data_IF_158824989277
#
_entry.id   IF_158824989277
#
_cell.length_a   1.000
_cell.length_b   1.000
_cell.length_c   1.000
_cell.angle_alpha   90.00
_cell.angle_beta   90.00
_cell.angle_gamma   90.00
#
_symmetry.space_group_name_H-M   'P 1'
#
loop_
_entity.id
_entity.type
_entity.pdbx_description
1 polymer ?
#
# COMPACT_ATOMS: atom_id res chain seq x y z
N UNK A 1 -5.99 63.69 -35.18
CA UNK A 1 -5.13 62.71 -34.91
C UNK A 1 -5.35 61.89 -33.70
N UNK A 2 -5.96 60.76 -34.12
CA UNK A 2 -6.28 59.53 -33.19
C UNK A 2 -5.33 58.89 -32.31
N UNK A 3 -4.97 58.68 -31.16
CA UNK A 3 -4.47 57.93 -30.23
C UNK A 3 -4.89 56.54 -29.67
N UNK A 4 -4.85 55.71 -30.16
CA UNK A 4 -5.09 54.26 -29.89
C UNK A 4 -4.28 53.48 -28.92
N UNK A 5 -4.95 53.18 -28.03
CA UNK A 5 -4.53 51.85 -27.03
C UNK A 5 -3.64 52.11 -26.61
N UNK A 6 -3.32 51.78 -25.06
CA UNK A 6 -2.65 50.03 -24.99
C UNK A 6 -3.88 50.12 -23.23
N UNK A 7 -4.91 48.79 -23.30
CA UNK A 7 -5.45 48.45 -22.07
C UNK A 7 -4.15 46.82 -22.26
N UNK A 8 -3.53 46.85 -21.18
CA UNK A 8 -2.46 45.49 -21.13
C UNK A 8 -3.58 45.04 -19.95
N UNK A 9 -4.77 44.79 -19.86
CA UNK A 9 -4.93 43.88 -19.24
C UNK A 9 -4.08 42.34 -19.28
N UNK A 10 -3.13 42.33 -18.34
CA UNK A 10 -2.18 41.50 -18.30
C UNK A 10 -3.30 39.76 -18.03
N UNK A 11 -3.90 39.44 -19.03
CA UNK A 11 -4.31 37.92 -18.75
C UNK A 11 -3.57 36.95 -18.75
N UNK A 12 -2.82 36.61 -17.35
CA UNK A 12 -2.11 35.60 -16.84
C UNK A 12 -3.36 34.52 -16.85
N UNK A 13 -3.45 33.45 -17.94
CA UNK A 13 -3.32 32.51 -17.92
C UNK A 13 -2.45 31.29 -17.34
N UNK A 14 -3.34 31.67 -15.90
CA UNK A 14 -2.88 30.49 -15.01
C UNK A 14 -3.04 29.53 -15.74
N UNK A 15 -2.09 28.43 -16.25
CA UNK A 15 -2.56 27.12 -16.40
C UNK A 15 -2.37 26.34 -15.55
N UNK A 16 -3.59 26.15 -15.14
CA UNK A 16 -3.74 24.89 -13.67
C UNK A 16 -3.24 23.84 -14.48
N UNK A 17 -2.15 23.67 -14.32
CA UNK A 17 -1.50 22.02 -14.77
C UNK A 17 -2.05 21.01 -13.81
N UNK A 18 -3.22 21.19 -13.05
CA UNK A 18 -3.57 20.02 -12.03
C UNK A 18 -2.94 18.41 -12.82
N UNK A 19 -1.70 18.98 -11.91
CA UNK A 19 -1.42 17.27 -12.40
C UNK A 19 -2.63 16.54 -11.79
N UNK A 20 -3.16 15.56 -12.55
CA UNK A 20 -4.29 14.33 -12.19
C UNK A 20 -3.30 13.46 -11.36
N UNK A 21 -3.10 13.54 -10.13
CA UNK A 21 -2.75 12.27 -9.48
C UNK A 21 -3.66 11.07 -10.35
N UNK A 22 -3.04 10.26 -10.66
CA UNK A 22 -3.17 9.17 -12.05
C UNK A 22 -4.76 8.59 -11.03
N UNK A 23 -6.09 8.57 -10.76
CA UNK A 23 -6.95 7.68 -10.07
C UNK A 23 -7.08 6.49 -11.31
N UNK A 24 -6.91 5.75 -10.64
CA UNK A 24 -7.08 4.41 -11.99
C UNK A 24 -8.63 3.83 -11.37
N UNK A 25 -9.10 3.87 -12.26
CA UNK A 25 -10.54 2.79 -11.40
C UNK A 25 -10.28 1.71 -12.11
N UNK A 26 -10.67 0.30 -11.52
CA UNK A 26 -10.87 -1.09 -12.24
C UNK A 26 -12.29 -1.74 -12.07
N UNK A 27 -12.59 -1.27 -13.47
CA UNK A 27 -13.92 -1.99 -13.79
C UNK A 27 -14.40 -3.02 -13.29
N UNK A 28 -15.30 -3.20 -13.33
CA UNK A 28 -15.89 -4.73 -12.90
C UNK A 28 -15.54 -5.79 -11.53
N UNK A 29 -14.86 -4.12 -10.82
CA UNK A 29 -14.48 -4.62 -9.60
C UNK A 29 -15.11 -4.02 -8.61
N UNK A 30 -14.61 -4.34 -7.54
CA UNK A 30 -15.60 -4.46 -5.59
C UNK A 30 -14.94 -4.32 -4.85
N UNK A 31 -15.21 -3.76 -3.58
CA UNK A 31 -14.88 -3.94 -2.48
C UNK A 31 -16.41 -4.27 -1.37
N UNK A 32 -15.93 -5.59 -1.18
CA UNK A 32 -17.04 -5.79 -0.14
C UNK A 32 -17.06 -5.58 1.26
N UNK A 33 -18.18 -5.51 1.93
CA UNK A 33 -18.12 -5.44 3.27
C UNK A 33 -17.37 -4.26 3.99
N UNK A 34 -16.95 -3.17 3.80
CA UNK A 34 -16.29 -1.81 3.26
C UNK A 34 -17.17 -0.66 3.30
N UNK A 35 -18.42 -0.57 2.66
CA UNK A 35 -18.96 0.53 2.80
C UNK A 35 -19.73 1.39 4.04
N UNK A 36 -18.91 2.72 4.31
CA UNK A 36 -19.11 3.41 5.21
C UNK A 36 -20.38 4.42 5.13
N UNK A 37 -20.32 5.01 3.92
CA UNK A 37 -21.21 6.16 3.09
C UNK A 37 -21.59 5.65 1.63
N UNK A 38 -22.88 6.01 1.22
CA UNK A 38 -23.28 5.71 0.36
C UNK A 38 -24.19 7.51 0.14
N UNK A 39 -24.19 7.73 -1.44
CA UNK A 39 -24.96 8.26 -2.34
C UNK A 39 -25.24 8.73 -3.67
N UNK A 40 -25.91 9.25 -4.23
CA UNK A 40 -25.78 9.37 -5.92
C UNK A 40 -24.57 10.65 -5.98
N UNK A 41 -23.84 10.25 -7.08
CA UNK A 41 -22.26 10.76 -7.51
C UNK A 41 -23.10 11.07 -9.51
N UNK A 42 -22.53 12.04 -9.98
CA UNK A 42 -23.18 11.84 -11.71
C UNK A 42 -21.45 11.22 -12.54
N UNK A 43 -20.65 11.29 -11.96
CA UNK A 43 -19.57 11.00 -12.28
C UNK A 43 -18.62 9.92 -11.21
N UNK A 44 -17.76 8.95 -11.56
CA UNK A 44 -16.59 8.75 -10.43
C UNK A 44 -15.54 9.97 -10.34
N UNK A 45 -15.57 11.09 -10.63
CA UNK A 45 -14.26 11.77 -10.11
C UNK A 45 -15.56 12.70 -9.21
N UNK A 46 -16.44 13.05 -9.14
CA UNK A 46 -17.61 13.63 -7.85
C UNK A 46 -17.44 12.30 -6.92
N UNK A 47 -17.60 11.16 -6.65
CA UNK A 47 -17.21 10.08 -6.04
C UNK A 47 -15.94 10.17 -4.95
N UNK A 48 -14.75 10.11 -5.94
CA UNK A 48 -13.49 10.25 -5.59
C UNK A 48 -13.21 11.81 -4.61
N UNK A 49 -13.66 13.50 -4.94
CA UNK A 49 -14.19 13.70 -4.17
C UNK A 49 -15.20 14.07 -3.07
N UNK A 50 -15.73 13.36 -3.01
CA UNK A 50 -16.72 13.00 -1.48
C UNK A 50 -15.42 12.03 -1.10
N UNK A 51 -14.53 11.12 -1.20
CA UNK A 51 -13.78 10.36 -0.52
C UNK A 51 -12.69 11.50 -0.09
N UNK A 52 -12.44 11.95 -0.80
CA UNK A 52 -10.90 13.42 -0.47
C UNK A 52 -11.69 14.29 1.05
N UNK A 53 -13.43 14.46 0.65
CA UNK A 53 -13.37 15.03 2.02
C UNK A 53 -13.94 14.70 3.21
N UNK A 54 -13.56 12.60 3.19
CA UNK A 54 -13.91 12.01 4.33
C UNK A 54 -12.84 11.61 4.95
N UNK A 55 -12.17 12.09 6.00
CA UNK A 55 -10.80 11.61 6.56
C UNK A 55 -10.91 10.19 6.35
N UNK A 56 -11.82 9.26 6.97
CA UNK A 56 -11.88 7.57 6.87
C UNK A 56 -11.91 7.22 5.63
N UNK A 57 -12.22 7.88 4.42
CA UNK A 57 -12.37 6.80 2.98
C UNK A 57 -10.69 6.97 2.71
N UNK A 58 -10.70 5.55 1.58
CA UNK A 58 -9.68 5.01 1.98
C UNK A 58 -10.00 4.62 0.03
N UNK A 59 -11.18 4.29 -0.57
CA UNK A 59 -11.18 3.85 -1.45
C UNK A 59 -13.03 4.24 -1.99
N UNK A 60 -13.30 3.55 -2.75
CA UNK A 60 -14.79 3.71 -3.36
C UNK A 60 -15.21 2.56 -4.54
N UNK A 61 -16.86 2.37 -4.29
CA UNK A 61 -17.13 1.65 -5.17
C UNK A 61 -18.40 2.20 -5.97
N UNK A 62 -18.25 2.67 -7.29
CA UNK A 62 -19.12 3.64 -8.25
C UNK A 62 -19.80 2.22 -9.50
N UNK A 63 -20.64 2.71 -8.93
CA UNK A 63 -21.85 2.07 -9.93
C UNK A 63 -22.21 3.29 -11.38
N UNK A 64 -22.04 2.86 -12.53
CA UNK A 64 -22.82 3.65 -13.79
C UNK A 64 -24.15 3.40 -13.86
N UNK A 65 -24.79 2.41 -13.25
CA UNK A 65 -26.66 2.03 -12.97
C UNK A 65 -27.10 2.64 -12.29
N UNK A 66 -27.05 4.26 -12.57
CA UNK A 66 -28.50 4.68 -11.49
C UNK A 66 -26.94 5.51 -10.74
N UNK A 67 -26.18 6.02 -11.00
CA UNK A 67 -25.00 7.27 -10.71
C UNK A 67 -25.27 7.18 -9.08
N UNK A 68 -24.59 5.93 -8.74
CA UNK A 68 -24.34 5.62 -7.65
C UNK A 68 -23.09 5.27 -7.06
N UNK A 69 -22.23 6.29 -5.55
CA UNK A 69 -21.42 6.10 -4.99
C UNK A 69 -21.39 5.44 -3.75
N UNK A 70 -20.59 4.48 -2.92
CA UNK A 70 -19.91 4.53 -2.20
C UNK A 70 -18.89 4.13 -1.42
N UNK A 71 -18.21 4.59 -0.38
CA UNK A 71 -17.51 5.32 0.14
C UNK A 71 -16.70 4.08 1.03
N UNK A 72 -15.43 3.46 1.01
CA UNK A 72 -15.22 2.69 1.73
C UNK A 72 -13.76 3.55 2.64
N UNK A 73 -14.41 2.36 3.78
CA UNK A 73 -13.26 2.38 4.77
C UNK A 73 -11.95 1.81 5.10
N UNK A 74 -11.65 1.06 3.93
CA UNK A 74 -10.58 -0.21 3.63
C UNK A 74 -10.18 0.08 2.11
N UNK A 75 -8.94 -0.74 1.14
CA UNK A 75 -8.72 -0.08 0.28
C UNK A 75 -8.32 -1.89 -0.12
N UNK A 76 -8.13 -2.44 -1.19
CA UNK A 76 -7.64 -3.61 -1.61
C UNK A 76 -6.25 -4.30 -1.35
N UNK A 77 -5.23 -2.85 -0.54
CA UNK A 77 -4.23 -3.59 -0.09
C UNK A 77 -4.22 -3.86 1.16
N UNK A 78 -4.61 -2.83 1.88
CA UNK A 78 -5.15 -3.42 3.55
C UNK A 78 -5.94 -4.55 3.66
N UNK A 79 -6.80 -4.60 2.67
CA UNK A 79 -8.37 -5.84 2.69
C UNK A 79 -8.45 -6.69 0.72
N UNK A 80 -7.10 -6.79 1.06
CA UNK A 80 -6.93 -7.81 -0.42
C UNK A 80 -7.80 -9.06 -0.87
N UNK A 81 -8.43 -9.82 0.30
CA UNK A 81 -9.70 -10.74 0.35
C UNK A 81 -11.00 -10.80 0.16
N UNK A 82 -11.45 -9.40 0.25
CA UNK A 82 -12.77 -8.58 -0.09
C UNK A 82 -12.68 -7.84 -1.24
N UNK A 83 -11.22 -7.64 -1.75
CA UNK A 83 -11.40 -6.89 -3.27
C UNK A 83 -11.31 -8.33 -4.12
N UNK A 84 -12.95 -7.86 -5.04
CA UNK A 84 -13.32 -8.81 -5.89
C UNK A 84 -13.68 -8.62 -7.24
N UNK A 85 -15.03 -9.47 -8.40
CA UNK A 85 -15.70 -9.35 -8.96
C UNK A 85 -16.70 -8.44 -8.55
N UNK A 86 -17.09 -7.30 -9.25
CA UNK A 86 -18.01 -6.91 -9.25
C UNK A 86 -19.45 -6.72 -10.46
N UNK A 87 -20.22 -6.56 -10.05
CA UNK A 87 -21.09 -6.70 -11.70
C UNK A 87 -20.37 -5.97 -12.88
N UNK A 88 -21.14 -5.78 -14.31
CA UNK A 88 -20.73 -5.06 -15.24
C UNK A 88 -20.70 -3.40 -14.67
N UNK A 89 -21.13 -3.35 -13.90
CA UNK A 89 -21.70 -1.37 -13.60
C UNK A 89 -20.90 -1.11 -12.97
N UNK A 90 -20.28 -2.08 -11.83
CA UNK A 90 -19.15 -1.44 -10.94
C UNK A 90 -17.67 -1.09 -11.40
N UNK A 91 -17.09 -0.23 -10.85
CA UNK A 91 -15.78 0.08 -11.11
C UNK A 91 -15.05 0.66 -9.45
N UNK A 92 -14.30 0.16 -9.04
CA UNK A 92 -13.88 0.38 -7.96
C UNK A 92 -12.59 1.41 -8.38
N UNK A 93 -12.20 2.21 -7.28
CA UNK A 93 -10.81 2.71 -7.34
C UNK A 93 -10.29 3.03 -6.01
N UNK A 94 -8.98 3.02 -6.15
CA UNK A 94 -8.30 3.29 -4.62
C UNK A 94 -8.32 4.97 -4.76
N UNK A 95 -8.62 5.59 -3.73
CA UNK A 95 -8.38 7.13 -3.05
C UNK A 95 -6.91 6.80 -2.93
N UNK A 96 -6.27 8.06 -3.08
CA UNK A 96 -4.31 7.88 -2.83
C UNK A 96 -3.61 6.82 -2.26
N UNK A 97 -3.27 6.17 -2.32
CA UNK A 97 -2.84 5.04 -1.83
C UNK A 97 -1.69 5.54 -0.94
N UNK A 98 -1.41 4.79 0.37
CA UNK A 98 -1.06 5.43 1.46
C UNK A 98 -0.20 4.57 2.27
N UNK A 99 0.47 3.34 1.45
CA UNK A 99 0.98 2.37 2.65
C UNK A 99 2.33 2.67 1.79
N UNK A 100 3.07 3.19 2.82
CA UNK A 100 4.79 3.09 2.53
C UNK A 100 5.56 1.85 3.05
N UNK A 101 4.93 1.20 3.87
CA UNK A 101 5.54 -0.11 4.43
C UNK A 101 4.40 -1.17 4.94
N UNK A 102 4.83 -2.64 5.10
CA UNK A 102 4.31 -3.42 5.95
C UNK A 102 3.36 -2.95 7.30
N UNK A 103 3.73 -1.93 7.82
CA UNK A 103 3.62 -1.94 9.18
C UNK A 103 2.54 -1.26 9.02
N UNK A 104 1.95 0.09 7.96
CA UNK A 104 1.31 0.41 7.70
C UNK A 104 0.22 0.23 7.46
N UNK A 105 0.19 -1.13 6.96
CA UNK A 105 -0.75 -1.99 6.23
C UNK A 105 -1.21 -3.00 7.70
N UNK A 106 -0.18 -3.31 8.31
CA UNK A 106 -0.74 -4.37 9.67
C UNK A 106 -1.38 -2.86 10.49
N UNK A 107 -1.36 -1.74 10.24
CA UNK A 107 -1.93 -0.71 11.41
C UNK A 107 -3.38 -0.53 10.76
N UNK A 108 -3.46 -0.38 9.31
CA UNK A 108 -4.66 -0.35 8.60
C UNK A 108 -5.71 -1.75 9.13
N UNK A 109 -5.09 -2.48 8.50
CA UNK A 109 -5.67 -4.07 8.86
C UNK A 109 -4.83 -4.93 10.07
N UNK A 110 -5.32 -4.96 11.34
CA UNK A 110 -4.48 -6.17 12.44
C UNK A 110 -5.11 -7.15 12.26
N UNK A 111 -5.98 -7.83 10.85
CA UNK A 111 -6.20 -8.99 10.63
C UNK A 111 -5.06 -9.51 9.49
N UNK A 112 -4.40 -8.74 9.18
CA UNK A 112 -3.69 -8.97 7.70
C UNK A 112 -2.47 -10.08 8.16
N UNK A 113 -3.10 -11.11 6.98
CA UNK A 113 -1.83 -12.04 6.99
C UNK A 113 -0.36 -11.69 6.20
N UNK A 114 0.38 -12.91 6.36
CA UNK A 114 1.33 -12.98 5.46
C UNK A 114 1.28 -13.17 4.42
N UNK A 115 1.93 -12.43 3.27
CA UNK A 115 2.04 -12.47 1.84
C UNK A 115 2.05 -11.50 1.33
N UNK A 116 2.05 -11.33 -0.19
CA UNK A 116 2.92 -10.50 -1.38
C UNK A 116 1.86 -8.83 -1.03
N UNK A 117 2.06 -7.95 -0.73
CA UNK A 117 1.42 -6.85 -0.81
C UNK A 117 2.80 -5.53 -1.71
N UNK A 118 1.68 -4.63 -2.59
CA UNK A 118 2.32 -3.38 -2.79
C UNK A 118 2.45 -2.80 -1.93
N UNK A 119 3.34 -1.95 -1.84
CA UNK A 119 3.98 -0.77 -0.96
C UNK A 119 4.15 0.74 -1.92
N UNK A 120 4.41 1.78 -1.55
CA UNK A 120 5.39 3.01 -2.04
C UNK A 120 6.44 3.01 -1.49
N UNK A 121 7.76 3.00 -2.29
CA UNK A 121 8.93 3.43 -1.42
C UNK A 121 9.31 4.51 -2.48
N UNK A 122 9.65 5.59 -1.80
CA UNK A 122 10.37 6.80 -3.01
C UNK A 122 9.62 7.16 -4.07
N UNK A 123 8.16 6.99 -4.16
CA UNK A 123 6.97 7.32 -5.39
C UNK A 123 7.13 6.06 -6.12
N UNK A 124 7.69 4.97 -5.93
CA UNK A 124 7.58 3.39 -6.69
C UNK A 124 6.48 2.76 -6.03
N UNK A 125 5.96 1.78 -6.76
CA UNK A 125 5.01 0.93 -5.98
C UNK A 125 5.36 -0.46 -6.63
N UNK A 126 5.81 -0.75 -5.25
CA UNK A 126 6.62 -2.44 -5.60
C UNK A 126 6.10 -3.10 -4.38
N UNK A 127 6.38 -4.72 -5.27
CA UNK A 127 5.78 -5.72 -4.45
C UNK A 127 6.52 -6.11 -3.65
N UNK A 128 6.29 -6.30 -2.41
CA UNK A 128 7.43 -7.18 -1.50
C UNK A 128 6.44 -8.01 -0.46
N UNK A 129 6.96 -9.35 -0.04
CA UNK A 129 6.64 -9.94 0.85
C UNK A 129 6.48 -9.27 2.16
N UNK A 130 5.37 -9.43 3.04
CA UNK A 130 4.83 -9.07 4.14
C UNK A 130 4.86 -9.83 5.15
N UNK A 131 5.96 -10.42 6.29
CA UNK A 131 5.03 -11.01 7.38
C UNK A 131 4.38 -10.31 8.45
N UNK A 132 3.31 -10.68 8.65
CA UNK A 132 1.97 -10.20 8.99
C UNK A 132 1.29 -10.79 10.88
N UNK A 133 1.86 -12.27 10.64
CA UNK A 133 1.57 -13.08 11.63
C UNK A 133 2.83 -13.17 12.57
N UNK A 134 4.15 -13.14 12.42
CA UNK A 134 4.74 -12.99 13.96
C UNK A 134 5.80 -12.04 14.08
N UNK A 135 6.09 -12.23 15.54
CA UNK A 135 6.31 -10.46 15.84
C UNK A 135 6.09 -10.04 15.97
N UNK A 136 4.49 -9.65 16.07
CA UNK A 136 3.39 -8.27 16.20
C UNK A 136 3.39 -8.12 14.36
N UNK A 137 4.35 -8.57 13.38
CA UNK A 137 3.83 -8.26 11.98
C UNK A 137 4.27 -7.20 11.87
N UNK A 138 3.79 -6.82 10.51
CA UNK A 138 3.96 -5.50 9.75
C UNK A 138 5.63 -5.37 9.29
N UNK A 139 6.15 -6.91 8.89
CA UNK A 139 7.60 -6.71 8.76
C UNK A 139 7.82 -6.97 7.16
N UNK A 140 8.86 -5.94 6.51
CA UNK A 140 8.88 -6.40 5.03
C UNK A 140 10.47 -7.42 4.74
N UNK A 141 10.09 -8.22 4.07
CA UNK A 141 11.43 -9.45 3.42
C UNK A 141 12.12 -8.28 2.73
N UNK A 142 13.42 -8.28 3.18
CA UNK A 142 14.83 -7.28 2.33
C UNK A 142 15.46 -8.79 1.63
N UNK A 143 15.75 -9.14 0.38
CA UNK A 143 16.99 -9.71 0.26
C UNK A 143 18.08 -8.80 -0.57
N UNK A 144 19.27 -9.53 -0.03
CA UNK A 144 20.36 -8.37 -1.01
C UNK A 144 21.47 -9.45 -1.84
N UNK A 145 21.26 -9.42 -3.13
CA UNK A 145 22.00 -9.47 -3.89
C UNK A 145 23.13 -9.06 -4.42
N UNK A 146 24.52 -9.92 -4.43
CA UNK A 146 25.82 -9.73 -4.78
C UNK A 146 25.82 -9.32 -6.78
N UNK A 147 26.32 -8.25 -6.70
CA UNK A 147 27.15 -7.54 -7.94
C UNK A 147 27.76 -8.68 -8.44
N UNK A 148 28.27 -9.24 -7.71
CA UNK A 148 29.39 -10.10 -8.62
C UNK A 148 29.11 -11.50 -9.22
N UNK A 149 27.93 -11.96 -8.80
CA UNK A 149 27.67 -13.55 -9.11
C UNK A 149 25.97 -13.18 -9.53
N UNK A 150 25.25 -12.39 -9.30
CA UNK A 150 23.95 -12.06 -9.36
C UNK A 150 23.08 -13.03 -8.38
N UNK A 151 23.66 -13.77 -7.59
CA UNK A 151 22.46 -14.91 -7.16
C UNK A 151 22.44 -14.12 -6.12
N UNK A 152 20.66 -14.23 -6.25
CA UNK A 152 19.72 -13.62 -5.12
C UNK A 152 19.65 -13.92 -3.70
N UNK A 153 20.64 -15.08 -3.56
CA UNK A 153 20.61 -15.59 -1.70
C UNK A 153 22.10 -15.20 -1.44
N UNK A 154 22.29 -14.59 -1.24
CA UNK A 154 23.41 -13.73 -0.38
C UNK A 154 22.81 -13.95 1.23
N UNK A 155 22.27 -14.73 1.73
CA UNK A 155 22.22 -15.76 3.05
C UNK A 155 23.44 -15.59 3.58
N UNK A 156 24.20 -14.50 4.10
CA UNK A 156 25.53 -15.06 4.52
C UNK A 156 24.74 -15.27 6.34
N UNK A 157 24.95 -16.42 6.70
CA UNK A 157 24.93 -16.62 8.01
C UNK A 157 24.50 -15.87 9.43
N UNK A 158 25.08 -15.04 9.08
CA UNK A 158 25.30 -13.62 10.77
C UNK A 158 25.02 -12.33 9.64
N UNK A 159 24.46 -11.65 9.05
CA UNK A 159 24.14 -10.79 8.75
C UNK A 159 24.01 -9.50 9.82
N UNK A 160 24.67 -9.57 10.52
CA UNK A 160 24.88 -8.30 11.08
C UNK A 160 25.25 -7.21 10.53
N UNK A 161 24.33 -6.12 10.37
CA UNK A 161 24.82 -4.55 9.61
C UNK A 161 26.15 -4.00 10.63
N UNK A 162 27.24 -4.19 10.15
CA UNK A 162 28.39 -3.19 10.46
C UNK A 162 28.10 -1.82 10.22
N UNK A 163 27.35 -1.02 10.24
CA UNK A 163 27.32 0.57 10.39
C UNK A 163 27.15 1.48 10.98
N UNK A 164 27.83 2.08 11.99
CA UNK A 164 27.45 3.32 12.96
C UNK A 164 26.91 2.18 14.44
N UNK A 165 27.90 2.22 15.10
CA UNK A 165 27.92 2.05 16.87
C UNK A 165 26.72 1.30 17.65
N UNK A 166 26.09 0.61 17.21
CA UNK A 166 25.38 0.03 18.08
C UNK A 166 25.00 -1.37 17.51
N UNK A 167 25.44 -1.80 18.23
CA UNK A 167 25.42 -3.34 18.24
C UNK A 167 24.02 -4.38 18.39
N UNK A 168 23.35 -4.78 17.68
CA UNK A 168 21.70 -5.85 18.21
C UNK A 168 22.10 -7.04 17.66
N UNK A 169 22.30 -7.87 18.44
CA UNK A 169 22.18 -9.56 18.17
C UNK A 169 21.26 -10.67 18.56
N UNK A 170 20.62 -11.41 18.27
CA UNK A 170 19.84 -12.90 18.67
C UNK A 170 20.54 -14.07 18.13
N UNK A 171 19.72 -15.28 18.86
CA UNK A 171 21.08 -16.41 19.27
C UNK A 171 20.83 -17.53 18.37
N UNK A 172 21.93 -18.61 17.56
CA UNK A 172 22.22 -19.72 17.00
C UNK A 172 21.19 -21.25 17.60
N UNK A 173 21.13 -22.18 16.49
CA UNK A 173 21.52 -23.64 17.36
C UNK A 173 21.42 -24.56 15.87
N UNK A 174 22.70 -25.30 15.88
CA UNK A 174 22.77 -26.87 15.95
C UNK A 174 23.92 -27.38 16.04
N UNK A 175 24.34 -28.34 16.64
CA UNK A 175 25.25 -29.51 16.12
C UNK A 175 26.64 -29.75 17.36
N UNK A 176 25.84 -30.05 18.81
CA UNK A 176 26.37 -31.03 19.25
C UNK A 176 25.82 -32.77 19.48
N UNK A 177 26.22 -33.56 19.57
CA UNK A 177 26.05 -35.08 20.32
C UNK A 177 25.86 -35.26 21.23
N UNK A 178 25.03 -35.31 22.54
CA UNK A 178 24.95 -36.23 22.82
C UNK A 178 22.93 -36.69 23.21
N UNK A 179 22.73 -37.40 23.33
CA UNK A 179 21.51 -37.97 23.92
C UNK A 179 20.58 -36.76 24.84
N UNK A 180 19.77 -36.45 25.23
CA UNK A 180 18.68 -36.92 26.13
C UNK A 180 17.20 -35.99 25.51
N UNK A 181 16.08 -36.47 25.87
CA UNK A 181 14.82 -36.42 25.97
C UNK A 181 14.60 -34.94 26.11
N UNK A 182 14.13 -34.25 24.80
CA UNK A 182 13.12 -33.04 25.28
C UNK A 182 12.41 -32.22 23.82
N UNK A 183 11.21 -33.41 23.66
CA UNK A 183 10.06 -32.05 22.69
C UNK A 183 9.75 -30.92 22.89
N UNK A 184 10.49 -29.94 22.93
CA UNK A 184 10.09 -28.51 22.52
C UNK A 184 11.17 -27.24 22.52
N UNK A 185 11.14 -27.17 21.24
CA UNK A 185 11.99 -25.49 21.34
C UNK A 185 12.14 -25.16 19.75
N UNK A 186 11.26 -23.80 19.64
CA UNK A 186 11.23 -22.75 18.19
C UNK A 186 12.36 -21.61 18.80
N UNK A 187 13.07 -20.96 17.87
CA UNK A 187 14.48 -20.02 18.09
C UNK A 187 14.14 -19.60 16.21
N UNK A 188 13.98 -18.07 17.03
CA UNK A 188 13.55 -17.19 15.98
C UNK A 188 14.32 -16.54 14.64
N UNK A 189 13.67 -16.01 13.74
CA UNK A 189 14.08 -14.69 12.70
C UNK A 189 13.66 -13.16 12.86
N UNK A 190 15.13 -12.40 12.42
CA UNK A 190 14.82 -11.39 12.21
C UNK A 190 14.55 -10.47 11.30
N UNK A 191 13.25 -9.69 10.98
CA UNK A 191 13.44 -8.46 9.46
C UNK A 191 13.20 -7.24 10.55
N UNK A 192 13.15 -5.97 9.55
CA UNK A 192 13.53 -4.43 10.53
C UNK A 192 12.11 -3.62 10.16
N UNK A 193 12.00 -2.63 11.28
CA UNK A 193 10.45 -1.80 11.58
C UNK A 193 11.65 -0.81 10.82
#
# INVERSE_FOLDING_TARGET
MTRFLWLLASFVLTNATQQCRQAYSSREKYLKGHVMSSGSAAHIGDCLVKCSNEPRCKSINFRFKGLFCELNDADRYSHPWDYGPGSRWHAYSDYPYQHHSCADIKDANKESKSGHYWILMKEKMMKVYCDMENYGGGWTLVVSISSSDRNHLKKEEHNCFQHIKRLLCAVRRRGQHTESKDERRRHPLVCFQ
#
